data_IF_003132562749
#
_entry.id   IF_003132562749
#
_cell.length_a   1.000
_cell.length_b   1.000
_cell.length_c   1.000
_cell.angle_alpha   90.00
_cell.angle_beta   90.00
_cell.angle_gamma   90.00
#
_symmetry.space_group_name_H-M   'P 1'
#
loop_
_entity.id
_entity.type
_entity.pdbx_description
1 polymer ?
#
# COMPACT_ATOMS: atom_id res chain seq x y z
N UNK A 1 -49.02 -7.88 -35.60
CA UNK A 1 -48.98 -6.80 -34.85
C UNK A 1 -48.48 -7.18 -33.59
N UNK A 2 -48.92 -8.43 -33.14
CA UNK A 2 -48.79 -8.96 -31.84
C UNK A 2 -47.36 -9.00 -31.33
N UNK A 3 -46.36 -9.52 -32.36
CA UNK A 3 -44.67 -9.59 -32.29
C UNK A 3 -44.10 -8.46 -31.81
N UNK A 4 -44.31 -6.89 -32.22
CA UNK A 4 -44.08 -5.49 -31.74
C UNK A 4 -44.20 -5.58 -30.15
N UNK A 5 -45.15 -6.03 -29.85
CA UNK A 5 -45.81 -5.95 -28.52
C UNK A 5 -44.98 -6.78 -27.40
N UNK A 6 -44.57 -8.27 -27.71
CA UNK A 6 -44.06 -9.48 -27.62
C UNK A 6 -42.41 -8.77 -27.13
N UNK A 7 -41.52 -8.13 -28.74
CA UNK A 7 -40.48 -7.21 -28.14
C UNK A 7 -40.50 -6.47 -27.21
N UNK A 8 -41.25 -5.74 -26.84
CA UNK A 8 -41.22 -4.55 -25.86
C UNK A 8 -41.40 -4.92 -24.63
N UNK A 9 -42.29 -5.87 -24.25
CA UNK A 9 -42.30 -6.70 -23.02
C UNK A 9 -41.05 -7.26 -22.76
N UNK A 10 -40.05 -7.79 -23.73
CA UNK A 10 -38.97 -8.39 -23.06
C UNK A 10 -37.92 -7.52 -22.95
N UNK A 11 -37.98 -6.41 -23.84
CA UNK A 11 -37.00 -5.34 -23.61
C UNK A 11 -37.45 -4.12 -21.83
N UNK A 12 -38.60 -4.46 -21.84
CA UNK A 12 -38.56 -4.08 -20.38
C UNK A 12 -38.56 -4.57 -18.98
N UNK A 13 -39.24 -6.23 -19.55
CA UNK A 13 -38.95 -7.16 -18.62
C UNK A 13 -37.05 -7.17 -18.38
N UNK A 14 -36.33 -7.17 -19.53
CA UNK A 14 -34.57 -6.98 -18.94
C UNK A 14 -34.54 -5.45 -18.55
N UNK A 15 -34.79 -4.48 -18.82
CA UNK A 15 -34.71 -3.07 -18.39
C UNK A 15 -34.78 -3.54 -16.71
N UNK A 16 -35.82 -4.03 -16.66
CA UNK A 16 -36.20 -4.12 -15.14
C UNK A 16 -35.09 -5.09 -13.74
N UNK A 17 -35.14 -6.22 -15.15
CA UNK A 17 -34.30 -7.37 -14.56
C UNK A 17 -32.50 -6.28 -14.10
N UNK A 18 -32.47 -5.67 -15.13
CA UNK A 18 -31.09 -4.98 -15.08
C UNK A 18 -30.83 -3.28 -13.61
N UNK A 19 -32.32 -2.99 -13.62
CA UNK A 19 -32.21 -1.97 -12.49
C UNK A 19 -32.42 -2.41 -10.99
N UNK A 20 -32.57 -4.09 -10.60
CA UNK A 20 -32.83 -4.21 -9.66
C UNK A 20 -31.45 -5.29 -9.50
N UNK A 21 -30.23 -5.08 -10.01
CA UNK A 21 -28.97 -5.25 -9.67
C UNK A 21 -28.21 -4.76 -9.08
N UNK A 22 -29.23 -3.17 -8.66
CA UNK A 22 -28.60 -1.75 -8.22
C UNK A 22 -28.71 -1.75 -6.76
N UNK A 23 -29.38 -2.95 -6.06
CA UNK A 23 -28.72 -2.90 -4.38
C UNK A 23 -28.41 -4.38 -3.85
N UNK A 24 -27.48 -3.82 -3.12
CA UNK A 24 -27.02 -5.37 -2.29
C UNK A 24 -26.01 -6.28 -3.32
N UNK A 25 -25.08 -6.09 -3.98
CA UNK A 25 -23.82 -7.08 -3.78
C UNK A 25 -22.73 -6.75 -2.85
N UNK A 26 -22.33 -8.06 -2.22
CA UNK A 26 -21.26 -7.97 -1.28
C UNK A 26 -20.39 -7.79 -2.33
N UNK A 27 -19.31 -6.60 -2.31
CA UNK A 27 -18.40 -6.55 -3.38
C UNK A 27 -17.75 -7.69 -3.82
N UNK A 28 -18.04 -8.27 -4.61
CA UNK A 28 -17.55 -10.00 -5.11
C UNK A 28 -16.09 -9.49 -5.41
N UNK A 29 -15.00 -8.91 -4.76
CA UNK A 29 -13.78 -8.76 -4.58
C UNK A 29 -13.45 -10.32 -5.91
N UNK A 30 -12.99 -9.83 -7.21
CA UNK A 30 -12.06 -11.03 -7.69
C UNK A 30 -11.13 -11.59 -7.47
N UNK A 31 -10.72 -12.64 -7.52
CA UNK A 31 -9.70 -13.07 -6.89
C UNK A 31 -7.95 -11.87 -7.28
N UNK A 32 -7.48 -12.32 -6.17
CA UNK A 32 -5.97 -11.75 -6.62
C UNK A 32 -5.59 -12.37 -7.68
N UNK A 33 -4.75 -11.82 -9.01
CA UNK A 33 -4.15 -12.37 -9.51
C UNK A 33 -2.67 -13.12 -9.51
N UNK A 34 -2.25 -14.57 -10.15
CA UNK A 34 -0.95 -14.08 -10.25
C UNK A 34 0.23 -12.74 -10.12
N UNK A 35 -0.12 -12.23 -10.68
CA UNK A 35 1.06 -11.07 -10.33
C UNK A 35 0.93 -10.32 -9.23
N UNK A 36 -0.41 -10.22 -8.14
CA UNK A 36 -0.74 -9.90 -7.51
C UNK A 36 -0.31 -10.81 -6.22
N UNK A 37 -0.66 -11.69 -6.30
CA UNK A 37 -0.34 -12.90 -5.61
C UNK A 37 1.37 -13.13 -5.27
N UNK A 38 2.16 -12.82 -6.24
CA UNK A 38 3.76 -12.67 -6.57
C UNK A 38 4.08 -11.34 -5.73
N UNK A 39 3.30 -10.65 -5.89
CA UNK A 39 3.73 -9.04 -5.07
C UNK A 39 3.38 -9.17 -3.73
N UNK A 40 2.51 -10.13 -3.50
CA UNK A 40 2.15 -10.10 -1.92
C UNK A 40 2.90 -11.11 -1.27
N UNK A 41 3.80 -11.99 -1.97
CA UNK A 41 5.01 -13.01 -1.59
C UNK A 41 5.94 -12.37 -1.66
N UNK A 42 7.12 -11.28 -2.04
CA UNK A 42 7.47 -10.45 -2.36
C UNK A 42 7.77 -9.33 -1.41
N UNK A 43 6.93 -8.66 -0.92
CA UNK A 43 6.31 -8.13 0.25
C UNK A 43 6.83 -9.37 1.58
N UNK A 44 6.27 -9.88 1.56
CA UNK A 44 6.29 -11.17 2.63
C UNK A 44 7.79 -11.10 2.92
N UNK A 45 8.42 -11.95 1.99
CA UNK A 45 9.64 -11.92 2.04
C UNK A 45 10.46 -10.83 2.20
N UNK A 46 10.06 -9.49 2.06
CA UNK A 46 11.05 -8.58 2.59
C UNK A 46 10.50 -8.38 3.41
N UNK A 47 9.29 -7.97 3.94
CA UNK A 47 9.17 -8.13 5.85
C UNK A 47 9.57 -9.20 6.91
N UNK A 48 9.84 -10.57 6.38
CA UNK A 48 10.93 -11.41 7.05
C UNK A 48 11.92 -11.32 6.96
N UNK A 49 12.63 -10.31 6.02
CA UNK A 49 14.61 -10.47 6.42
C UNK A 49 14.68 -8.72 6.66
N UNK A 50 13.34 -7.96 6.95
CA UNK A 50 13.72 -6.63 7.42
C UNK A 50 13.60 -6.63 9.56
N UNK A 51 12.50 -7.75 9.75
CA UNK A 51 12.40 -7.90 10.99
C UNK A 51 13.59 -8.94 11.43
N UNK A 52 14.22 -9.84 10.56
CA UNK A 52 15.38 -10.87 10.63
C UNK A 52 16.94 -9.38 11.06
N UNK A 53 16.41 -8.46 10.29
CA UNK A 53 17.85 -7.74 10.34
C UNK A 53 18.13 -6.50 12.05
N UNK A 54 16.40 -6.42 12.10
CA UNK A 54 16.85 -5.33 13.32
C UNK A 54 15.33 -6.06 14.36
N UNK A 55 15.70 -6.02 15.52
CA UNK A 55 14.65 -6.41 16.41
C UNK A 55 13.87 -5.24 17.02
N UNK A 56 14.21 -3.63 16.35
CA UNK A 56 13.96 -2.74 16.84
C UNK A 56 12.54 -2.57 15.59
N UNK A 57 12.77 -3.12 14.96
CA UNK A 57 11.66 -3.10 13.69
C UNK A 57 10.72 -4.18 13.48
N UNK A 58 9.74 -3.24 13.81
CA UNK A 58 8.12 -4.45 13.28
C UNK A 58 7.90 -4.29 11.43
N UNK A 59 7.06 -4.99 11.10
CA UNK A 59 6.81 -5.13 9.62
C UNK A 59 5.78 -5.77 9.90
N UNK A 60 4.33 -5.23 9.11
CA UNK A 60 3.01 -5.49 8.53
C UNK A 60 2.91 -5.65 6.75
N UNK A 61 2.68 -6.76 6.50
CA UNK A 61 2.05 -7.04 5.11
C UNK A 61 0.52 -6.70 4.94
N UNK A 62 -0.12 -5.88 4.47
CA UNK A 62 -1.37 -6.57 3.71
C UNK A 62 -1.53 -6.93 2.35
N UNK A 63 -2.30 -8.01 2.42
CA UNK A 63 -2.39 -8.82 1.29
C UNK A 63 -3.57 -9.00 0.44
N UNK A 64 -4.11 -9.52 -0.88
CA UNK A 64 -5.43 -9.58 -1.64
C UNK A 64 -5.00 -8.42 -2.91
N UNK A 65 -5.89 -7.67 -3.48
CA UNK A 65 -5.64 -6.98 -4.96
C UNK A 65 -4.77 -5.58 -4.51
N UNK A 66 -4.41 -5.15 -3.64
CA UNK A 66 -3.27 -4.33 -3.59
C UNK A 66 -2.32 -4.34 -2.31
N UNK A 67 -1.51 -5.41 -2.35
CA UNK A 67 -0.82 -5.85 -1.40
C UNK A 67 0.18 -4.02 -0.84
N UNK A 68 0.38 -4.58 0.25
CA UNK A 68 1.36 -3.70 1.05
C UNK A 68 2.03 -3.99 1.80
N UNK A 69 2.56 -3.31 2.62
CA UNK A 69 3.88 -3.36 3.11
C UNK A 69 3.80 -2.02 4.46
N UNK A 70 3.70 -1.97 5.56
CA UNK A 70 4.17 -1.08 6.45
C UNK A 70 5.56 -1.43 7.28
N UNK A 71 6.36 -0.55 7.60
CA UNK A 71 7.61 -0.69 8.20
C UNK A 71 7.37 0.35 9.38
N UNK A 72 7.77 0.01 10.96
CA UNK A 72 8.34 0.93 11.80
C UNK A 72 9.23 0.55 13.12
N UNK A 73 9.34 1.22 14.11
CA UNK A 73 9.99 0.87 15.05
C UNK A 73 8.79 0.20 16.46
N UNK A 74 9.87 -0.98 16.93
CA UNK A 74 8.84 -1.24 18.01
C UNK A 74 8.71 -0.23 19.44
N UNK A 75 9.22 0.34 20.11
CA UNK A 75 9.56 1.08 21.17
C UNK A 75 8.77 2.64 20.87
N UNK A 76 8.20 2.75 19.46
CA UNK A 76 8.09 3.91 19.33
C UNK A 76 6.72 4.70 19.72
N UNK A 77 6.79 4.92 21.16
CA UNK A 77 5.61 5.80 21.70
C UNK A 77 5.00 6.64 20.30
N UNK A 78 3.61 7.14 20.39
CA UNK A 78 2.42 7.42 20.02
C UNK A 78 3.27 8.49 18.96
N UNK A 79 3.56 8.42 17.46
CA UNK A 79 4.55 9.61 17.30
C UNK A 79 5.97 8.93 16.10
N UNK A 80 6.30 7.89 15.74
CA UNK A 80 6.82 7.56 15.38
C UNK A 80 6.97 6.88 13.31
N UNK A 81 8.30 7.64 13.02
CA UNK A 81 8.43 7.03 11.05
C UNK A 81 8.01 5.96 10.65
N UNK A 82 7.23 5.81 9.73
CA UNK A 82 7.12 4.79 8.92
C UNK A 82 7.03 4.58 7.82
N UNK A 83 7.78 3.58 7.19
CA UNK A 83 7.83 3.25 5.52
C UNK A 83 6.76 2.54 5.26
N UNK A 84 5.94 3.16 4.29
CA UNK A 84 4.49 2.46 4.04
C UNK A 84 5.22 2.17 2.21
N UNK A 85 4.61 1.40 1.80
CA UNK A 85 4.61 0.64 0.58
C UNK A 85 3.09 0.45 0.25
N UNK A 86 2.38 1.16 -1.12
CA UNK A 86 1.24 0.98 -1.28
C UNK A 86 1.39 0.72 -2.90
N UNK A 87 0.57 -0.52 -3.38
CA UNK A 87 0.61 -1.20 -4.58
C UNK A 87 -0.76 -0.35 -5.14
N UNK A 88 -0.59 -0.46 -6.84
CA UNK A 88 -2.01 0.14 -7.20
C UNK A 88 -1.73 -0.89 -8.81
N UNK A 89 -2.68 -1.65 -8.83
CA UNK A 89 -3.17 -2.08 -10.41
C UNK A 89 -3.81 -1.12 -11.40
N UNK A 90 -3.08 -1.36 -12.64
CA UNK A 90 -4.08 -0.66 -13.60
C UNK A 90 -4.24 -1.74 -14.84
N UNK A 91 -4.75 -1.08 -15.51
CA UNK A 91 -4.98 -2.13 -17.28
C UNK A 91 -3.86 -1.93 -17.62
N UNK A 92 -2.77 -1.16 -17.15
CA UNK A 92 -1.00 -1.33 -17.58
C UNK A 92 -0.03 -1.83 -17.13
N UNK A 93 -0.46 -2.52 -15.90
CA UNK A 93 0.19 -3.06 -15.34
C UNK A 93 0.51 -2.27 -13.70
N UNK A 94 1.82 -2.41 -12.74
CA UNK A 94 1.59 -2.47 -11.25
C UNK A 94 2.24 -0.51 -11.63
N UNK A 95 1.78 0.27 -10.18
CA UNK A 95 2.15 0.99 -9.90
C UNK A 95 2.74 0.96 -8.33
N UNK A 96 4.13 1.38 -7.77
CA UNK A 96 4.45 1.42 -6.85
C UNK A 96 4.63 2.13 -6.17
N UNK A 97 4.27 2.83 -4.72
CA UNK A 97 4.31 4.02 -4.20
C UNK A 97 5.15 4.11 -3.11
N UNK A 98 5.79 4.73 -2.38
CA UNK A 98 6.52 4.53 -1.40
C UNK A 98 6.11 6.06 -0.26
N UNK A 99 5.71 5.80 1.05
CA UNK A 99 5.61 7.20 1.84
C UNK A 99 6.55 6.93 2.92
N UNK A 100 7.07 7.73 3.52
CA UNK A 100 7.97 8.09 4.87
C UNK A 100 7.04 8.65 6.02
N UNK A 101 5.75 8.75 5.83
CA UNK A 101 4.78 9.21 6.77
C UNK A 101 5.11 10.19 7.77
N UNK A 102 5.48 10.94 7.37
CA UNK A 102 6.15 12.17 8.25
C UNK A 102 5.29 13.11 8.77
N UNK A 103 5.42 13.43 10.18
CA UNK A 103 4.93 14.03 10.69
C UNK A 103 4.19 15.80 10.89
N UNK A 104 3.35 15.88 11.09
CA UNK A 104 2.92 17.34 11.34
C UNK A 104 3.29 17.45 13.12
N UNK A 105 4.26 18.47 13.05
CA UNK A 105 5.01 19.40 14.26
C UNK A 105 3.80 19.99 14.43
N UNK A 106 3.60 19.97 16.17
CA UNK A 106 3.15 21.04 16.77
C UNK A 106 4.44 22.03 16.96
N UNK A 107 3.93 23.35 16.96
CA UNK A 107 5.21 24.34 16.58
C UNK A 107 5.62 24.06 18.61
N UNK A 108 7.19 24.20 18.97
CA UNK A 108 7.69 24.50 20.09
C UNK A 108 7.37 22.92 20.89
N UNK A 109 7.02 21.62 20.09
CA UNK A 109 7.39 20.78 20.98
C UNK A 109 8.47 19.63 20.23
N UNK A 110 10.01 19.56 20.03
CA UNK A 110 10.77 18.72 19.77
C UNK A 110 11.55 19.40 18.37
N UNK A 111 12.53 19.40 18.04
CA UNK A 111 13.39 20.25 17.04
C UNK A 111 13.56 19.92 16.27
N UNK A 112 13.72 20.24 14.65
CA UNK A 112 13.96 19.68 13.22
C UNK A 112 13.26 18.80 12.53
N UNK A 113 12.05 18.33 12.33
CA UNK A 113 11.38 17.79 11.52
C UNK A 113 10.36 18.34 10.52
N UNK A 114 10.42 19.37 10.23
CA UNK A 114 9.41 20.08 9.68
C UNK A 114 9.67 20.06 7.81
N UNK A 115 8.63 19.16 7.16
CA UNK A 115 8.29 19.59 5.70
C UNK A 115 7.48 18.70 5.30
N UNK A 116 6.18 18.74 5.17
CA UNK A 116 5.26 17.37 4.79
C UNK A 116 6.40 17.83 2.87
N UNK A 117 5.79 16.78 1.83
CA UNK A 117 5.34 15.65 1.77
C UNK A 117 6.16 14.81 0.83
N UNK A 118 5.64 13.64 0.09
CA UNK A 118 4.89 13.08 -1.19
C UNK A 118 4.91 11.66 -0.94
N UNK A 119 4.29 10.90 -1.05
CA UNK A 119 3.99 9.46 -1.75
C UNK A 119 4.72 9.30 -3.34
N UNK A 120 5.95 8.97 -3.28
CA UNK A 120 6.61 9.29 -4.32
C UNK A 120 6.20 7.37 -5.24
N UNK A 121 5.70 7.94 -6.55
CA UNK A 121 5.79 6.30 -7.20
C UNK A 121 7.76 6.26 -7.30
N UNK A 122 7.89 5.12 -6.65
CA UNK A 122 9.20 4.32 -7.44
C UNK A 122 8.83 3.37 -7.90
N UNK A 123 8.29 2.80 -8.51
CA UNK A 123 7.88 1.82 -9.61
C UNK A 123 6.64 2.71 -10.50
N UNK A 124 6.72 1.92 -12.11
CA UNK A 124 5.25 2.11 -12.87
C UNK A 124 5.74 1.31 -14.18
N UNK A 125 4.80 -0.08 -14.16
CA UNK A 125 5.08 -0.45 -15.37
C UNK A 125 4.31 -2.07 -15.28
N UNK A 126 4.91 -2.60 -16.46
CA UNK A 126 5.06 -4.15 -16.39
C UNK A 126 5.22 -4.88 -14.76
N UNK A 127 4.50 -5.65 -14.31
CA UNK A 127 5.10 -6.45 -12.92
C UNK A 127 6.55 -6.92 -13.11
N UNK A 128 7.27 -6.66 -12.42
CA UNK A 128 9.29 -7.11 -12.46
C UNK A 128 9.21 -7.46 -11.20
N UNK A 129 9.33 -7.97 -10.00
CA UNK A 129 9.65 -9.03 -9.38
C UNK A 129 11.24 -8.03 -8.50
N UNK A 130 12.25 -8.34 -9.51
CA UNK A 130 13.40 -7.99 -9.00
C UNK A 130 13.55 -6.39 -9.05
N UNK A 131 13.02 -5.46 -10.05
CA UNK A 131 13.15 -4.39 -9.93
C UNK A 131 12.53 -3.58 -9.05
N UNK A 132 11.22 -3.97 -8.53
CA UNK A 132 10.52 -3.64 -7.67
C UNK A 132 11.00 -3.77 -6.46
N UNK A 133 11.22 -5.82 -6.19
CA UNK A 133 12.07 -5.76 -4.74
C UNK A 133 13.30 -4.91 -4.46
N UNK A 134 14.65 -4.37 -5.41
CA UNK A 134 15.40 -3.61 -5.54
C UNK A 134 15.34 -1.92 -5.28
N UNK A 135 14.53 -1.54 -5.71
CA UNK A 135 13.39 -0.60 -5.33
C UNK A 135 13.28 -0.30 -3.98
N UNK A 136 12.73 -1.12 -3.68
CA UNK A 136 12.07 -1.09 -2.25
C UNK A 136 13.17 -1.18 -1.39
N UNK A 137 14.36 -2.61 -1.32
CA UNK A 137 15.39 -2.61 -0.20
C UNK A 137 15.97 -1.19 -0.56
N UNK A 138 16.38 -0.32 -1.44
CA UNK A 138 16.86 0.45 -1.73
C UNK A 138 16.57 1.90 -0.75
N UNK A 139 15.48 1.88 -0.56
CA UNK A 139 14.32 2.90 -0.09
C UNK A 139 13.82 3.20 1.00
N UNK A 140 14.23 1.62 1.58
CA UNK A 140 13.91 1.09 2.63
C UNK A 140 15.15 1.40 3.80
N UNK A 141 16.34 1.03 2.92
CA UNK A 141 17.56 1.26 3.93
C UNK A 141 18.16 2.66 3.69
N UNK A 142 17.27 3.39 3.04
CA UNK A 142 17.65 5.11 3.18
C UNK A 142 17.36 5.45 4.11
N UNK A 143 15.75 4.94 4.19
CA UNK A 143 15.08 6.08 5.04
C UNK A 143 15.23 5.08 6.41
N UNK A 144 15.36 3.86 6.46
CA UNK A 144 15.78 3.39 7.86
C UNK A 144 17.30 4.09 8.42
N UNK A 145 18.74 4.02 8.00
CA UNK A 145 19.74 4.77 8.27
C UNK A 145 19.25 6.07 8.66
N UNK A 146 18.54 6.97 7.89
CA UNK A 146 18.10 8.77 8.30
C UNK A 146 17.52 8.52 9.53
N UNK A 147 16.37 7.23 9.91
CA UNK A 147 15.35 7.70 11.02
C UNK A 147 16.58 7.12 12.54
N UNK A 148 17.40 6.42 12.25
CA UNK A 148 18.10 5.50 13.19
C UNK A 148 19.03 6.61 13.37
N UNK A 149 20.25 7.47 12.63
CA UNK A 149 20.86 7.94 12.93
C UNK A 149 20.30 9.59 13.82
N UNK A 150 18.88 10.35 12.65
CA UNK A 150 18.20 11.69 13.55
C UNK A 150 17.44 10.99 15.15
N UNK A 151 17.13 9.52 15.05
CA UNK A 151 16.78 9.26 16.20
C UNK A 151 17.53 9.39 17.68
N UNK A 152 18.64 8.81 17.61
CA UNK A 152 19.86 9.13 18.48
C UNK A 152 19.47 10.13 19.07
N UNK A 153 19.61 11.66 18.33
CA UNK A 153 19.68 12.82 18.63
C UNK A 153 18.81 13.51 20.18
N UNK A 154 18.22 12.71 20.26
CA UNK A 154 17.08 13.15 21.54
C UNK A 154 17.08 12.18 22.93
N UNK A 155 17.63 11.22 22.96
CA UNK A 155 17.70 10.75 24.33
C UNK A 155 19.05 10.99 24.75
N UNK A 156 18.91 11.95 25.67
CA UNK A 156 20.10 12.53 26.68
C UNK A 156 20.26 11.36 27.02
N UNK A 157 21.73 10.81 26.64
CA UNK A 157 22.89 10.04 27.40
C UNK A 157 22.74 10.05 29.16
N UNK A 158 21.99 9.24 29.53
CA UNK A 158 21.98 9.27 31.18
C UNK A 158 23.84 8.76 31.32
#
# INVERSE_FOLDING_TARGET
MEDLQQAIAEIKMTAAMRLQQGATNPETTLPPTKDQQAMEAMLRQLAEELVGADNDVQVTVTGGQSPGLVAGFFDAHFNTPRFIVKTTWTANGVQVSVTDGKWEQMPNQNGLWADWTDERVVFQGAFSESVIRRTLETGFLNWYQRVKMDGHMGIPVQ
#
